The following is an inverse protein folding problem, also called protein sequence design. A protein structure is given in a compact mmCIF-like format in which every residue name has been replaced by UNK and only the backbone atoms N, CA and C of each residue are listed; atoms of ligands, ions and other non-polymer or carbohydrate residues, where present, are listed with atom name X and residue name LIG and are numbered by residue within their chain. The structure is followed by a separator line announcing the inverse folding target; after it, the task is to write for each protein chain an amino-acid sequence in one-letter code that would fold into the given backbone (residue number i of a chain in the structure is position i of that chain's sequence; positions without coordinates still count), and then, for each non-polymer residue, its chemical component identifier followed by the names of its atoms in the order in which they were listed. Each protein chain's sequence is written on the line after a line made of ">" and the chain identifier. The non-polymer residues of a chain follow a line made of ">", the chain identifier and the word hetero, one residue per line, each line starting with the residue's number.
data_IF_535150751702
#
_entry.id   IF_535150751702
#
_cell.length_a   1.000
_cell.length_b   1.000
_cell.length_c   1.000
_cell.angle_alpha   90.00
_cell.angle_beta   90.00
_cell.angle_gamma   90.00
#
_symmetry.space_group_name_H-M   'P 1'
#
loop_
_entity.id
_entity.type
_entity.pdbx_description
1 polymer ?
#
# COMPACT_ATOMS: atom_id res chain seq x y z
N UNK A 1 14.55 7.70 -10.79
CA UNK A 1 14.89 6.68 -9.83
C UNK A 1 13.23 6.07 -10.54
N UNK A 2 12.57 5.03 -10.53
CA UNK A 2 10.75 5.00 -10.13
C UNK A 2 10.44 5.52 -8.35
N UNK A 3 9.79 6.05 -8.69
CA UNK A 3 8.88 6.40 -7.32
C UNK A 3 8.70 4.85 -6.38
N UNK A 4 8.84 4.82 -5.20
CA UNK A 4 8.38 4.05 -4.35
C UNK A 4 7.08 3.68 -4.04
N UNK A 5 6.44 2.47 -3.88
CA UNK A 5 5.40 1.98 -3.62
C UNK A 5 4.37 3.51 -2.42
N UNK A 6 5.36 3.98 -2.13
CA UNK A 6 4.50 4.82 -0.37
C UNK A 6 4.44 5.71 -1.66
N UNK A 7 5.33 6.72 -2.14
CA UNK A 7 4.68 7.71 -2.44
C UNK A 7 3.79 7.46 -3.65
N UNK A 8 3.54 6.76 -4.67
CA UNK A 8 2.43 6.40 -5.72
C UNK A 8 1.28 5.97 -5.00
N UNK A 9 1.14 5.37 -3.79
CA UNK A 9 -0.10 4.69 -2.90
C UNK A 9 -0.84 6.08 -2.31
N UNK A 10 0.22 7.07 -1.81
CA UNK A 10 0.00 8.62 -1.38
C UNK A 10 -0.44 9.22 -2.24
N UNK A 11 0.47 9.11 -3.55
CA UNK A 11 -0.33 10.45 -4.86
C UNK A 11 -1.82 9.91 -4.93
N UNK A 12 -2.04 8.74 -5.20
CA UNK A 12 -3.16 8.20 -5.77
C UNK A 12 -4.22 8.24 -4.19
N UNK A 13 -4.01 8.47 -3.74
CA UNK A 13 -4.96 8.88 -1.84
C UNK A 13 -5.38 10.53 -2.12
N UNK A 14 -4.37 11.43 -2.56
CA UNK A 14 -4.27 12.75 -2.79
C UNK A 14 -5.19 12.92 -3.68
N UNK A 15 -5.06 12.48 -4.91
CA UNK A 15 -6.25 12.68 -5.86
C UNK A 15 -7.05 11.91 -5.64
N UNK A 16 -7.55 10.90 -5.30
CA UNK A 16 -8.88 10.27 -5.20
C UNK A 16 -9.56 11.69 -4.10
N UNK A 17 -9.01 12.08 -2.69
CA UNK A 17 -9.85 12.37 -2.23
C UNK A 17 -9.88 14.46 -2.56
N UNK A 18 -8.30 14.81 -3.05
CA UNK A 18 -8.38 16.07 -2.96
C UNK A 18 -9.36 16.39 -4.79
N UNK A 19 -8.92 15.70 -5.74
CA UNK A 19 -9.94 16.00 -7.04
C UNK A 19 -10.53 15.21 -7.64
N UNK A 20 -10.99 13.78 -7.04
CA UNK A 20 -12.28 13.22 -7.92
C UNK A 20 -13.10 13.13 -6.82
N UNK A 21 -13.43 13.18 -5.16
CA UNK A 21 -14.18 13.31 -4.14
C UNK A 21 -15.06 14.38 -4.65
N UNK A 22 -14.32 16.10 -4.53
CA UNK A 22 -15.80 16.61 -4.32
C UNK A 22 -16.15 16.56 -6.29
N UNK A 23 -16.28 16.07 -6.55
CA UNK A 23 -16.91 15.73 -7.94
C UNK A 23 -18.07 14.69 -8.27
N UNK A 24 -17.93 13.87 -7.21
CA UNK A 24 -18.75 12.88 -6.86
C UNK A 24 -20.14 13.46 -6.29
N UNK A 25 -21.58 13.49 -6.93
CA UNK A 25 -22.49 13.76 -7.06
C UNK A 25 -23.41 13.24 -6.02
N UNK A 26 -23.28 11.30 -5.89
CA UNK A 26 -23.64 10.27 -5.20
C UNK A 26 -22.79 9.96 -3.80
N UNK A 27 -23.54 10.21 -2.54
CA UNK A 27 -23.45 10.04 -1.31
C UNK A 27 -22.49 8.47 -1.47
N UNK A 28 -23.31 7.41 -1.92
CA UNK A 28 -22.49 6.14 -2.00
C UNK A 28 -21.16 5.77 -2.61
N UNK A 29 -20.78 6.72 -3.92
CA UNK A 29 -19.34 6.99 -4.86
C UNK A 29 -18.46 7.89 -3.58
N UNK A 30 -18.86 8.77 -2.88
CA UNK A 30 -17.95 9.32 -1.64
C UNK A 30 -17.58 8.25 -0.46
N UNK A 31 -18.65 7.60 0.06
CA UNK A 31 -18.23 6.48 0.56
C UNK A 31 -17.19 5.19 0.14
N UNK A 32 -17.63 4.97 -0.95
CA UNK A 32 -16.44 4.19 -1.93
C UNK A 32 -14.93 4.72 -1.79
N UNK A 33 -14.68 5.97 -2.49
CA UNK A 33 -13.79 6.96 -2.52
C UNK A 33 -13.19 6.97 -0.94
N UNK A 34 -13.74 6.98 -0.16
CA UNK A 34 -13.14 7.05 1.49
C UNK A 34 -12.46 5.24 1.62
N UNK A 35 -13.30 4.20 1.19
CA UNK A 35 -12.84 3.17 1.35
C UNK A 35 -11.63 2.62 0.65
N UNK A 36 -11.79 3.16 -0.43
CA UNK A 36 -10.45 2.81 -1.85
C UNK A 36 -9.26 3.89 -0.93
N UNK A 37 -9.37 5.29 -0.72
CA UNK A 37 -7.97 5.60 -0.05
C UNK A 37 -7.51 5.26 1.36
N UNK A 38 -8.47 4.63 2.23
CA UNK A 38 -7.65 4.16 3.19
C UNK A 38 -7.14 2.87 2.99
N UNK A 39 -7.56 2.20 2.28
CA UNK A 39 -6.57 0.65 1.35
C UNK A 39 -5.69 1.14 0.59
N UNK A 40 -5.50 2.25 0.29
CA UNK A 40 -4.25 2.40 -0.82
C UNK A 40 -3.01 3.03 0.51
N UNK A 41 -3.70 3.67 1.50
CA UNK A 41 -2.49 4.05 2.82
C UNK A 41 -1.93 2.67 3.01
N UNK A 42 -2.79 1.55 3.41
CA UNK A 42 -2.98 0.53 4.47
C UNK A 42 -1.70 -0.33 3.43
N UNK A 43 -1.58 -0.27 2.48
CA UNK A 43 -0.91 -0.90 1.28
C UNK A 43 0.26 -0.13 1.26
N UNK A 44 0.56 1.03 1.38
CA UNK A 44 1.71 1.71 1.64
C UNK A 44 2.38 1.27 2.08
N UNK A 45 1.58 1.34 3.75
CA UNK A 45 2.33 0.66 4.83
C UNK A 45 3.06 -0.86 4.54
N UNK A 46 2.20 -1.41 4.21
CA UNK A 46 2.07 -2.98 4.33
C UNK A 46 3.40 -3.93 3.67
N UNK A 47 3.50 -2.72 2.28
CA UNK A 47 3.91 -3.19 1.03
C UNK A 47 5.81 -3.50 1.40
N UNK A 48 6.30 -2.80 1.99
CA UNK A 48 7.89 -2.85 2.44
C UNK A 48 8.46 -4.04 3.19
N UNK A 49 7.23 -3.86 4.84
CA UNK A 49 6.60 -4.50 5.73
C UNK A 49 6.72 -5.60 5.45
N UNK A 50 5.95 -6.08 4.35
CA UNK A 50 5.69 -7.68 3.93
C UNK A 50 6.77 -8.01 3.12
N UNK A 51 7.41 -6.93 2.45
CA UNK A 51 8.87 -7.88 1.83
C UNK A 51 10.04 -7.93 2.96
N UNK A 52 10.10 -7.08 3.88
CA UNK A 52 11.26 -7.54 4.54
C UNK A 52 10.71 -8.39 5.49
N UNK A 53 9.79 -8.96 6.09
CA UNK A 53 9.49 -10.18 6.87
C UNK A 53 9.75 -11.51 5.91
N UNK A 54 9.28 -11.46 4.35
CA UNK A 54 9.60 -12.85 3.68
C UNK A 54 11.14 -12.58 3.48
N UNK A 55 11.74 -11.54 3.28
CA UNK A 55 13.35 -11.36 3.35
C UNK A 55 13.81 -12.31 4.30
N UNK A 56 13.57 -12.13 5.96
CA UNK A 56 14.38 -12.31 6.94
C UNK A 56 13.57 -13.95 7.44
N UNK A 57 12.25 -14.13 7.27
CA UNK A 57 12.05 -15.53 6.75
C UNK A 57 12.70 -16.38 6.05
N UNK A 58 12.98 -15.81 5.02
CA UNK A 58 14.36 -17.04 3.76
C UNK A 58 15.28 -16.96 4.24
N UNK A 59 16.01 -15.58 4.64
CA UNK A 59 17.53 -15.94 5.92
C UNK A 59 17.00 -16.95 6.68
N UNK A 60 16.62 -16.39 7.63
CA UNK A 60 16.30 -17.56 8.27
C UNK A 60 16.07 -19.37 8.24
N UNK A 61 15.05 -19.48 7.03
CA UNK A 61 14.77 -20.81 6.94
C UNK A 61 16.26 -21.32 6.38
N UNK A 62 17.00 -20.61 5.11
CA UNK A 62 18.15 -20.64 4.41
C UNK A 62 19.53 -21.04 5.37
N UNK A 63 19.35 -20.43 6.10
CA UNK A 63 20.34 -20.61 7.88
C UNK A 63 20.13 -21.66 8.48
N UNK A 64 18.83 -22.69 8.62
CA UNK A 64 18.63 -23.51 9.23
C UNK A 64 19.40 -24.72 8.53
N UNK A 65 19.41 -24.99 7.32
CA UNK A 65 19.68 -25.73 6.40
C UNK A 65 21.42 -25.94 5.68
N UNK A 66 22.00 -24.65 6.17
CA UNK A 66 23.52 -24.00 5.84
C UNK A 66 24.44 -25.28 6.35
N UNK A 67 24.06 -25.80 7.20
CA UNK A 67 25.39 -27.07 7.87
C UNK A 67 24.80 -27.98 7.44
N UNK A 68 23.88 -28.80 6.61
CA UNK A 68 23.11 -30.21 6.07
C UNK A 68 23.72 -30.48 4.89
#
# INVERSE_FOLDING_TARGET
>A
MKPDVGTVMHGFFGTLLGEIAPHLGAEYSMGNVGIMGMMMYMVAEEYDRAADIRATENREMRSLFSHA
#
